data_IF_021900429086
#
_entry.id   IF_021900429086
#
_cell.length_a   1.000
_cell.length_b   1.000
_cell.length_c   1.000
_cell.angle_alpha   90.00
_cell.angle_beta   90.00
_cell.angle_gamma   90.00
#
_symmetry.space_group_name_H-M   'P 1'
#
loop_
_entity.id
_entity.type
_entity.pdbx_description
1 polymer ?
2 non-polymer ?
3 non-polymer ?
4 non-polymer ?
5 non-polymer ?
6 non-polymer ?
7 non-polymer ?
8 water ?
#
# COMPACT_ATOMS: atom_id res chain seq x y z
N UNK A 5 -23.58 -12.69 -20.02
CA UNK A 5 -23.98 -11.29 -20.17
C UNK A 5 -22.81 -10.43 -20.64
N UNK A 6 -22.09 -9.83 -19.71
CA UNK A 6 -20.79 -9.27 -20.06
C UNK A 6 -19.75 -10.34 -19.85
N UNK A 7 -19.15 -10.77 -20.95
CA UNK A 7 -17.94 -11.57 -20.87
C UNK A 7 -16.74 -10.65 -20.98
N UNK A 8 -17.04 -9.37 -21.21
CA UNK A 8 -16.05 -8.33 -21.46
C UNK A 8 -15.11 -8.24 -20.27
N UNK A 9 -15.68 -8.31 -19.07
CA UNK A 9 -14.90 -8.10 -17.87
C UNK A 9 -14.05 -9.34 -17.57
N UNK A 10 -14.57 -10.51 -17.91
CA UNK A 10 -13.78 -11.72 -17.71
C UNK A 10 -12.46 -11.64 -18.45
N UNK A 11 -12.55 -11.22 -19.70
CA UNK A 11 -11.42 -11.38 -20.58
C UNK A 11 -10.37 -10.32 -20.36
N UNK A 12 -10.82 -9.13 -19.99
CA UNK A 12 -9.94 -7.99 -19.78
C UNK A 12 -9.17 -8.24 -18.49
N UNK A 13 -9.78 -8.99 -17.58
CA UNK A 13 -9.08 -9.38 -16.35
C UNK A 13 -8.00 -10.41 -16.66
N UNK A 14 -8.37 -11.44 -17.41
CA UNK A 14 -7.46 -12.51 -17.78
C UNK A 14 -6.19 -11.98 -18.43
N UNK A 15 -6.35 -10.93 -19.22
CA UNK A 15 -5.21 -10.32 -19.87
C UNK A 15 -4.48 -9.43 -18.91
N UNK A 16 -5.21 -8.80 -17.99
CA UNK A 16 -4.59 -7.86 -17.08
C UNK A 16 -3.62 -8.61 -16.18
N UNK A 17 -4.03 -9.77 -15.69
CA UNK A 17 -3.22 -10.53 -14.77
C UNK A 17 -2.11 -11.31 -15.49
N UNK A 18 -2.41 -11.83 -16.68
CA UNK A 18 -1.41 -12.62 -17.40
C UNK A 18 -0.18 -11.79 -17.72
N UNK A 19 -0.37 -10.50 -17.96
CA UNK A 19 0.75 -9.61 -18.28
C UNK A 19 1.70 -9.51 -17.11
N UNK A 20 1.15 -9.62 -15.90
CA UNK A 20 1.94 -9.47 -14.68
C UNK A 20 2.37 -10.82 -14.12
N UNK A 21 2.02 -11.90 -14.81
CA UNK A 21 2.51 -13.22 -14.47
C UNK A 21 1.67 -13.92 -13.42
N UNK A 22 0.48 -13.41 -13.15
CA UNK A 22 -0.50 -14.19 -12.40
C UNK A 22 -1.37 -14.99 -13.35
N UNK A 23 -2.23 -15.85 -12.80
CA UNK A 23 -3.08 -16.72 -13.61
C UNK A 23 -4.43 -16.84 -12.96
N UNK A 24 -5.49 -16.76 -13.77
CA UNK A 24 -6.82 -17.12 -13.32
C UNK A 24 -7.01 -18.63 -13.30
N UNK A 25 -7.97 -19.10 -12.50
CA UNK A 25 -8.34 -20.51 -12.52
C UNK A 25 -8.66 -20.95 -13.96
N UNK A 26 -8.05 -22.06 -14.43
CA UNK A 26 -8.21 -22.48 -15.83
C UNK A 26 -9.60 -23.02 -16.14
N UNK A 27 -10.33 -23.47 -15.12
CA UNK A 27 -11.72 -23.83 -15.32
C UNK A 27 -12.44 -22.52 -15.62
N UNK A 28 -13.10 -22.46 -16.77
CA UNK A 28 -13.64 -21.19 -17.24
C UNK A 28 -14.90 -20.79 -16.49
N UNK A 29 -15.83 -21.72 -16.35
CA UNK A 29 -17.15 -21.38 -15.84
C UNK A 29 -17.16 -21.10 -14.35
N UNK A 30 -16.26 -21.75 -13.62
CA UNK A 30 -16.11 -21.46 -12.21
C UNK A 30 -15.55 -20.05 -12.01
N UNK A 31 -14.63 -19.66 -12.89
CA UNK A 31 -14.03 -18.32 -12.82
C UNK A 31 -15.02 -17.23 -13.20
N UNK A 32 -15.75 -17.43 -14.29
CA UNK A 32 -16.68 -16.41 -14.76
C UNK A 32 -17.78 -16.26 -13.75
N UNK A 33 -18.04 -17.34 -13.04
CA UNK A 33 -18.94 -17.33 -11.90
C UNK A 33 -18.48 -16.29 -10.89
N UNK A 34 -17.22 -16.40 -10.47
CA UNK A 34 -16.64 -15.46 -9.50
C UNK A 34 -16.67 -14.03 -10.02
N UNK A 35 -16.45 -13.88 -11.32
CA UNK A 35 -16.56 -12.58 -11.97
C UNK A 35 -17.96 -11.99 -11.76
N UNK A 36 -19.00 -12.78 -12.04
CA UNK A 36 -20.36 -12.31 -11.81
C UNK A 36 -20.51 -11.84 -10.39
N UNK A 37 -19.96 -12.62 -9.47
CA UNK A 37 -20.00 -12.25 -8.08
C UNK A 37 -19.36 -10.90 -7.85
N UNK A 38 -18.19 -10.70 -8.44
CA UNK A 38 -17.45 -9.47 -8.19
C UNK A 38 -18.25 -8.31 -8.73
N UNK A 39 -18.87 -8.52 -9.89
CA UNK A 39 -19.67 -7.48 -10.51
C UNK A 39 -20.78 -7.12 -9.55
N UNK A 40 -21.52 -8.12 -9.11
CA UNK A 40 -22.67 -7.90 -8.22
C UNK A 40 -22.22 -7.13 -6.99
N UNK A 41 -21.14 -7.60 -6.37
CA UNK A 41 -20.59 -6.92 -5.21
C UNK A 41 -20.29 -5.47 -5.53
N UNK A 42 -19.94 -5.17 -6.77
CA UNK A 42 -19.65 -3.79 -7.14
C UNK A 42 -20.96 -3.01 -7.24
N UNK A 43 -21.97 -3.61 -7.84
CA UNK A 43 -23.30 -3.01 -7.88
C UNK A 43 -23.84 -2.76 -6.49
N UNK A 44 -23.68 -3.73 -5.60
CA UNK A 44 -24.25 -3.65 -4.26
C UNK A 44 -23.49 -2.74 -3.29
N UNK A 45 -22.17 -2.90 -3.21
CA UNK A 45 -21.37 -2.11 -2.26
C UNK A 45 -20.51 -0.98 -2.83
N UNK A 46 -20.39 -0.90 -4.16
CA UNK A 46 -19.55 0.13 -4.77
C UNK A 46 -18.03 -0.10 -4.76
N UNK A 47 -17.59 -1.34 -4.47
CA UNK A 47 -16.18 -1.75 -4.58
C UNK A 47 -16.10 -3.24 -4.87
N UNK A 48 -14.95 -3.75 -5.34
CA UNK A 48 -14.96 -5.15 -5.72
C UNK A 48 -14.58 -5.97 -4.50
N UNK A 49 -15.60 -6.30 -3.75
CA UNK A 49 -15.45 -6.97 -2.47
C UNK A 49 -15.27 -8.43 -2.77
N UNK A 50 -14.37 -9.10 -2.07
CA UNK A 50 -14.07 -10.50 -2.38
C UNK A 50 -15.38 -11.25 -2.53
N UNK A 51 -15.60 -11.91 -3.68
CA UNK A 51 -16.86 -12.60 -4.00
C UNK A 51 -17.24 -13.77 -3.08
N UNK A 52 -16.25 -14.44 -2.52
CA UNK A 52 -16.48 -15.52 -1.56
C UNK A 52 -16.35 -15.10 -0.08
N UNK A 53 -16.26 -13.81 0.22
CA UNK A 53 -16.31 -13.34 1.63
C UNK A 53 -17.52 -12.42 1.96
N UNK A 54 -17.94 -12.40 3.22
CA UNK A 54 -19.00 -11.48 3.63
C UNK A 54 -18.44 -10.07 3.59
N UNK A 55 -19.08 -9.20 2.83
CA UNK A 55 -18.66 -7.81 2.77
C UNK A 55 -19.25 -7.07 3.96
N UNK A 56 -18.52 -6.10 4.48
CA UNK A 56 -19.08 -5.28 5.54
C UNK A 56 -19.80 -4.07 4.95
N UNK A 57 -19.85 -3.99 3.63
CA UNK A 57 -20.49 -2.85 2.98
C UNK A 57 -19.92 -1.51 3.48
N UNK A 58 -18.64 -1.50 3.85
CA UNK A 58 -17.92 -0.25 4.09
C UNK A 58 -16.49 -0.35 3.54
N UNK A 59 -16.17 0.47 2.55
CA UNK A 59 -14.94 0.31 1.78
C UNK A 59 -13.75 0.41 2.70
N UNK A 60 -13.75 1.43 3.53
CA UNK A 60 -12.64 1.68 4.44
C UNK A 60 -12.25 0.44 5.24
N UNK A 61 -13.26 -0.25 5.77
CA UNK A 61 -13.06 -1.45 6.58
C UNK A 61 -12.70 -2.71 5.76
N UNK A 62 -13.03 -2.69 4.46
CA UNK A 62 -12.73 -3.80 3.57
C UNK A 62 -11.51 -3.64 2.65
N UNK A 63 -10.72 -2.58 2.80
CA UNK A 63 -9.61 -2.35 1.87
C UNK A 63 -8.76 -3.63 1.69
N UNK A 64 -8.64 -4.45 2.74
CA UNK A 64 -7.87 -5.70 2.63
C UNK A 64 -8.53 -6.78 1.75
N UNK A 65 -9.85 -6.77 1.62
CA UNK A 65 -10.51 -7.77 0.76
C UNK A 65 -11.02 -7.28 -0.61
N UNK A 66 -10.79 -6.03 -0.96
CA UNK A 66 -11.07 -5.61 -2.33
C UNK A 66 -10.21 -6.50 -3.25
N UNK A 67 -10.80 -7.04 -4.30
CA UNK A 67 -10.09 -8.01 -5.13
C UNK A 67 -9.20 -7.31 -6.18
N UNK A 68 -7.90 -7.65 -6.25
CA UNK A 68 -7.25 -8.70 -5.45
C UNK A 68 -6.91 -8.24 -4.04
N UNK A 69 -7.03 -9.17 -3.09
CA UNK A 69 -6.92 -8.82 -1.68
C UNK A 69 -5.48 -8.90 -1.20
N UNK A 70 -5.27 -8.56 0.06
CA UNK A 70 -3.92 -8.59 0.64
C UNK A 70 -3.44 -10.03 0.92
N UNK A 71 -4.37 -11.00 0.87
CA UNK A 71 -4.04 -12.40 1.19
C UNK A 71 -3.72 -13.23 -0.04
N UNK A 72 -4.00 -12.68 -1.21
CA UNK A 72 -3.81 -13.39 -2.46
C UNK A 72 -2.39 -13.95 -2.60
N UNK A 73 -1.39 -13.07 -2.53
CA UNK A 73 -0.03 -13.50 -2.79
C UNK A 73 0.49 -14.50 -1.71
N UNK A 74 0.36 -14.17 -0.42
CA UNK A 74 0.80 -15.21 0.52
C UNK A 74 0.05 -16.53 0.28
N UNK A 75 -1.24 -16.46 -0.01
CA UNK A 75 -2.05 -17.67 -0.22
C UNK A 75 -1.65 -18.43 -1.49
N UNK A 76 -1.23 -17.70 -2.53
CA UNK A 76 -0.76 -18.34 -3.76
C UNK A 76 0.52 -19.05 -3.43
N UNK A 77 1.34 -18.39 -2.61
CA UNK A 77 2.65 -18.92 -2.31
C UNK A 77 2.54 -20.20 -1.48
N UNK A 78 1.67 -20.21 -0.46
CA UNK A 78 1.52 -21.41 0.39
C UNK A 78 0.60 -22.49 -0.15
N UNK A 79 -0.57 -22.09 -0.63
CA UNK A 79 -1.60 -23.05 -1.08
C UNK A 79 -1.85 -23.19 -2.59
N UNK A 80 -1.15 -22.42 -3.43
CA UNK A 80 -1.37 -22.50 -4.88
C UNK A 80 -2.65 -21.81 -5.35
N UNK A 81 -3.41 -21.20 -4.43
CA UNK A 81 -4.61 -20.46 -4.82
C UNK A 81 -4.95 -19.36 -3.83
N UNK A 82 -5.67 -18.34 -4.30
CA UNK A 82 -6.27 -17.36 -3.38
C UNK A 82 -7.43 -18.02 -2.73
N UNK A 83 -7.90 -17.41 -1.65
CA UNK A 83 -8.96 -17.97 -0.83
C UNK A 83 -10.21 -18.42 -1.63
N UNK A 84 -10.66 -17.64 -2.60
CA UNK A 84 -11.79 -18.05 -3.46
C UNK A 84 -11.32 -18.95 -4.60
N UNK A 85 -10.00 -19.06 -4.78
CA UNK A 85 -9.45 -19.71 -5.96
C UNK A 85 -9.82 -19.00 -7.24
N UNK A 86 -9.98 -17.67 -7.18
CA UNK A 86 -10.02 -16.90 -8.42
C UNK A 86 -8.67 -17.04 -9.13
N UNK A 87 -7.60 -16.97 -8.36
CA UNK A 87 -6.24 -17.05 -8.89
C UNK A 87 -5.64 -18.38 -8.49
N UNK A 88 -4.82 -18.95 -9.37
CA UNK A 88 -4.03 -20.13 -9.05
C UNK A 88 -2.53 -19.89 -9.35
N UNK A 89 -1.66 -20.62 -8.68
CA UNK A 89 -0.23 -20.31 -8.73
C UNK A 89 0.39 -20.78 -10.05
N UNK A 90 1.53 -20.17 -10.34
CA UNK A 90 2.28 -20.50 -11.53
C UNK A 90 2.64 -21.99 -11.51
N UNK A 91 2.83 -22.53 -10.30
CA UNK A 91 3.15 -23.93 -10.11
C UNK A 91 1.96 -24.86 -10.42
N UNK A 92 0.78 -24.47 -9.96
CA UNK A 92 -0.39 -25.30 -10.18
C UNK A 92 -0.72 -25.34 -11.67
N UNK A 93 -0.57 -24.19 -12.32
CA UNK A 93 -0.98 -24.11 -13.72
C UNK A 93 -0.31 -25.22 -14.48
N UNK A 94 0.98 -25.39 -14.20
CA UNK A 94 1.77 -26.38 -14.93
C UNK A 94 1.61 -27.78 -14.32
N UNK A 95 2.33 -28.01 -13.24
CA UNK A 95 2.27 -29.26 -12.51
C UNK A 95 3.12 -29.16 -11.27
N UNK A 96 2.76 -29.93 -10.25
CA UNK A 96 3.15 -29.59 -8.90
C UNK A 96 2.06 -28.66 -8.41
N UNK A 97 2.15 -28.24 -7.17
CA UNK A 97 1.32 -27.17 -6.67
C UNK A 97 -0.09 -27.67 -6.38
N UNK A 98 -0.53 -28.72 -7.07
CA UNK A 98 -1.54 -29.58 -6.49
C UNK A 98 -2.69 -28.81 -5.85
N UNK A 99 -3.44 -27.97 -6.57
CA UNK A 99 -4.30 -26.98 -5.89
C UNK A 99 -5.12 -27.56 -4.73
N UNK A 100 -5.04 -26.90 -3.58
CA UNK A 100 -5.47 -27.48 -2.32
C UNK A 100 -6.22 -26.48 -1.44
N UNK A 101 -6.84 -27.00 -0.38
CA UNK A 101 -7.68 -26.21 0.52
C UNK A 101 -6.97 -24.98 1.10
N UNK A 102 -7.68 -23.85 1.14
CA UNK A 102 -7.11 -22.60 1.62
C UNK A 102 -7.84 -22.10 2.86
N UNK A 103 -7.15 -22.09 4.01
CA UNK A 103 -7.84 -21.50 5.16
C UNK A 103 -8.03 -20.00 4.98
N UNK A 104 -8.89 -19.40 5.82
CA UNK A 104 -9.08 -17.95 5.80
C UNK A 104 -7.92 -17.28 6.53
N UNK A 105 -7.12 -16.51 5.81
CA UNK A 105 -5.95 -15.89 6.44
C UNK A 105 -6.29 -14.54 7.04
N UNK A 106 -7.42 -13.98 6.64
CA UNK A 106 -7.81 -12.69 7.14
C UNK A 106 -8.03 -12.77 8.66
N UNK A 107 -7.44 -11.83 9.41
CA UNK A 107 -7.63 -11.84 10.87
C UNK A 107 -9.03 -11.37 11.23
N UNK A 108 -9.52 -11.74 12.41
CA UNK A 108 -10.86 -11.31 12.83
C UNK A 108 -10.92 -9.80 13.05
N UNK A 109 -12.14 -9.25 13.04
CA UNK A 109 -12.39 -7.81 13.06
C UNK A 109 -11.58 -7.04 14.12
N UNK A 110 -11.54 -7.54 15.35
CA UNK A 110 -10.83 -6.83 16.40
C UNK A 110 -9.34 -6.70 16.06
N UNK A 111 -8.75 -7.83 15.65
CA UNK A 111 -7.36 -7.83 15.25
C UNK A 111 -7.12 -6.84 14.11
N UNK A 112 -7.99 -6.83 13.11
CA UNK A 112 -7.79 -5.94 11.96
C UNK A 112 -7.78 -4.50 12.42
N UNK A 113 -8.66 -4.17 13.34
CA UNK A 113 -8.77 -2.80 13.80
C UNK A 113 -7.48 -2.37 14.49
N UNK A 114 -6.97 -3.23 15.37
CA UNK A 114 -5.70 -2.94 16.04
C UNK A 114 -4.60 -2.71 15.02
N UNK A 115 -4.42 -3.65 14.11
CA UNK A 115 -3.41 -3.54 13.06
C UNK A 115 -3.52 -2.20 12.30
N UNK A 116 -4.73 -1.81 11.94
CA UNK A 116 -4.93 -0.56 11.21
C UNK A 116 -4.48 0.62 12.04
N UNK A 117 -4.85 0.63 13.31
CA UNK A 117 -4.55 1.77 14.17
C UNK A 117 -3.05 1.86 14.34
N UNK A 118 -2.41 0.71 14.50
CA UNK A 118 -0.96 0.69 14.54
C UNK A 118 -0.33 1.17 13.23
N UNK A 119 -0.91 0.84 12.07
CA UNK A 119 -0.33 1.31 10.79
C UNK A 119 -0.58 2.80 10.62
N UNK A 120 -1.59 3.29 11.32
CA UNK A 120 -1.95 4.69 11.24
C UNK A 120 -0.90 5.48 12.00
N UNK A 121 -0.58 5.01 13.20
CA UNK A 121 0.37 5.72 14.03
C UNK A 121 1.71 5.68 13.34
N UNK A 122 2.07 4.51 12.83
CA UNK A 122 3.35 4.36 12.14
C UNK A 122 3.45 5.33 10.94
N UNK A 123 2.39 5.44 10.15
CA UNK A 123 2.39 6.36 9.00
C UNK A 123 2.47 7.84 9.43
N UNK A 124 1.75 8.19 10.48
CA UNK A 124 1.82 9.53 11.04
C UNK A 124 3.24 9.87 11.47
N UNK A 125 3.86 9.03 12.29
CA UNK A 125 5.28 9.24 12.59
C UNK A 125 6.05 9.53 11.28
N UNK A 126 6.05 8.59 10.34
CA UNK A 126 6.94 8.71 9.18
C UNK A 126 6.64 9.98 8.42
N UNK A 127 5.36 10.35 8.37
CA UNK A 127 4.94 11.55 7.66
C UNK A 127 5.52 12.76 8.35
N UNK A 128 5.21 12.85 9.64
CA UNK A 128 5.61 13.99 10.45
C UNK A 128 7.12 14.23 10.39
N UNK A 129 7.89 13.15 10.46
CA UNK A 129 9.34 13.23 10.38
C UNK A 129 9.88 13.62 8.99
N UNK A 130 9.22 13.12 7.94
CA UNK A 130 9.63 13.43 6.58
C UNK A 130 9.34 14.91 6.30
N UNK A 131 8.15 15.32 6.71
CA UNK A 131 7.71 16.71 6.58
C UNK A 131 8.64 17.60 7.41
N UNK A 132 9.23 17.02 8.45
CA UNK A 132 10.06 17.75 9.40
C UNK A 132 11.40 18.11 8.78
N UNK A 133 12.18 17.10 8.41
CA UNK A 133 13.48 17.32 7.81
C UNK A 133 13.41 18.21 6.57
N UNK A 134 12.21 18.41 6.03
CA UNK A 134 12.02 19.30 4.89
C UNK A 134 12.01 20.78 5.28
N UNK A 135 11.52 21.09 6.48
CA UNK A 135 11.47 22.47 6.93
C UNK A 135 12.63 22.91 7.82
N UNK A 136 13.50 21.98 8.20
CA UNK A 136 14.62 22.33 9.07
C UNK A 136 15.54 23.29 8.34
N UNK A 137 16.24 24.11 9.11
CA UNK A 137 17.07 25.16 8.54
C UNK A 137 18.52 24.87 8.81
N UNK A 138 19.39 25.31 7.90
CA UNK A 138 20.81 25.15 8.17
C UNK A 138 21.28 26.17 9.22
N UNK A 139 22.41 25.91 9.86
CA UNK A 139 22.92 26.82 10.86
C UNK A 139 24.08 27.63 10.31
N UNK A 140 23.95 28.96 10.42
CA UNK A 140 24.94 29.91 9.93
C UNK A 140 25.76 30.53 11.10
N UNK A 141 27.06 30.72 10.87
CA UNK A 141 27.98 31.16 11.89
C UNK A 141 28.76 32.38 11.40
N UNK A 142 28.73 33.47 12.16
CA UNK A 142 29.47 34.69 11.80
C UNK A 142 30.94 34.36 11.95
N UNK A 143 31.79 34.73 11.01
CA UNK A 143 33.19 34.33 11.13
C UNK A 143 34.03 35.26 11.99
N UNK A 144 33.48 36.44 12.24
CA UNK A 144 34.05 37.39 13.18
C UNK A 144 33.77 37.01 14.64
N UNK A 145 32.50 37.00 15.06
CA UNK A 145 32.17 36.75 16.47
C UNK A 145 31.64 35.35 16.79
N UNK A 146 31.40 34.50 15.80
CA UNK A 146 30.84 33.19 16.07
C UNK A 146 29.33 33.10 16.38
N UNK A 147 28.59 34.20 16.28
CA UNK A 147 27.16 34.16 16.38
C UNK A 147 26.57 33.05 15.53
N UNK A 148 25.67 32.27 16.13
CA UNK A 148 24.96 31.22 15.42
C UNK A 148 23.49 31.52 15.27
N UNK A 149 22.94 31.22 14.09
CA UNK A 149 21.51 31.31 13.89
C UNK A 149 21.08 30.27 12.85
N UNK A 150 19.79 29.94 12.80
CA UNK A 150 19.30 28.91 11.90
C UNK A 150 18.31 29.54 10.90
N UNK A 151 18.74 29.64 9.64
CA UNK A 151 17.93 30.24 8.58
C UNK A 151 18.38 29.66 7.24
N UNK A 152 17.51 29.72 6.23
CA UNK A 152 17.89 29.26 4.90
C UNK A 152 19.12 29.99 4.42
N UNK A 153 19.16 31.30 4.67
CA UNK A 153 20.37 32.07 4.38
C UNK A 153 20.80 32.94 5.55
N UNK A 154 22.11 33.17 5.62
CA UNK A 154 22.70 33.99 6.66
C UNK A 154 22.09 35.41 6.61
N UNK A 155 21.95 36.08 7.75
CA UNK A 155 21.27 37.38 7.75
C UNK A 155 22.04 38.44 7.03
N UNK A 156 21.35 39.51 6.64
CA UNK A 156 22.00 40.63 5.97
C UNK A 156 23.25 41.04 6.73
N UNK A 157 23.16 41.18 8.06
CA UNK A 157 24.30 41.53 8.90
C UNK A 157 24.21 40.84 10.26
N UNK A 158 25.36 40.47 10.82
CA UNK A 158 25.40 39.87 12.15
C UNK A 158 24.82 40.83 13.19
N UNK A 159 23.74 40.41 13.85
CA UNK A 159 23.16 41.29 14.87
C UNK A 159 24.16 41.56 15.99
N UNK A 160 25.19 40.75 16.11
CA UNK A 160 26.18 40.97 17.14
C UNK A 160 27.26 41.94 16.68
N UNK A 161 28.08 41.52 15.71
CA UNK A 161 29.24 42.33 15.32
C UNK A 161 29.07 43.16 14.05
N UNK A 162 28.01 42.91 13.30
CA UNK A 162 27.69 43.66 12.10
C UNK A 162 28.41 43.23 10.83
N UNK A 163 29.25 42.20 10.88
CA UNK A 163 29.81 41.59 9.65
C UNK A 163 28.67 41.27 8.68
N UNK A 164 28.91 41.55 7.40
CA UNK A 164 27.91 41.28 6.36
C UNK A 164 27.66 39.81 6.05
N UNK A 165 26.53 39.55 5.42
CA UNK A 165 26.09 38.21 5.12
C UNK A 165 27.22 37.37 4.56
N UNK A 166 28.02 37.95 3.68
CA UNK A 166 29.02 37.17 2.96
C UNK A 166 30.19 36.73 3.83
N UNK A 167 30.25 37.24 5.06
CA UNK A 167 31.24 36.78 6.03
C UNK A 167 30.72 35.72 7.01
N UNK A 168 29.50 35.20 6.78
CA UNK A 168 29.05 34.01 7.52
C UNK A 168 29.52 32.75 6.82
N UNK A 169 29.34 31.60 7.48
CA UNK A 169 29.65 30.32 6.86
C UNK A 169 28.68 29.28 7.40
N UNK A 170 28.37 28.26 6.59
CA UNK A 170 27.58 27.11 7.06
C UNK A 170 28.33 26.46 8.20
N UNK A 171 27.64 26.17 9.29
CA UNK A 171 28.30 25.64 10.45
C UNK A 171 28.10 24.11 10.68
N UNK A 172 29.17 23.40 11.05
CA UNK A 172 29.03 22.07 11.67
C UNK A 172 30.12 21.85 12.75
N UNK A 173 29.92 20.89 13.64
CA UNK A 173 28.73 20.05 13.66
C UNK A 173 28.07 20.05 15.03
#
# INVERSE_FOLDING_TARGET
>A
MSEEEVDKVYRRLNQEVEKSGYHLNPDVEFTKELVRGLLANERRYGYWSCPCRLSADNKEEDLDIICPCYYRDPDLNDYGACYCALYVSDEVIRGEKEVESIPERRPPREKREAIRAEEASRAEMMETMEFTGKLSKPVWRCKVCGYLCAMDEAPGVCPICKARKERFERFMH
#
